data_IF_915351580619
#
_entry.id   IF_915351580619
#
_cell.length_a   1.000
_cell.length_b   1.000
_cell.length_c   1.000
_cell.angle_alpha   90.00
_cell.angle_beta   90.00
_cell.angle_gamma   90.00
#
_symmetry.space_group_name_H-M   'P 1'
#
loop_
_entity.id
_entity.type
_entity.pdbx_description
1 polymer ?
#
# COMPACT_ATOMS: atom_id res chain seq x y z
N UNK A 1 -26.08 71.11 -0.76
CA UNK A 1 -27.21 69.74 -0.98
C UNK A 1 -27.23 69.24 0.21
N UNK A 2 -28.32 68.99 0.75
CA UNK A 2 -28.48 68.39 2.29
C UNK A 2 -28.26 67.08 1.86
N UNK A 3 -27.63 66.51 2.89
CA UNK A 3 -27.02 64.62 3.09
C UNK A 3 -28.70 64.10 3.54
N UNK A 4 -28.46 62.92 3.16
CA UNK A 4 -29.18 62.18 4.19
C UNK A 4 -28.85 61.70 5.65
N UNK A 5 -29.32 61.86 6.57
CA UNK A 5 -28.81 61.55 7.67
C UNK A 5 -28.15 60.51 8.26
N UNK A 6 -28.20 59.75 7.70
CA UNK A 6 -27.09 58.55 7.66
C UNK A 6 -25.40 58.82 6.78
N UNK A 7 -25.07 60.17 6.52
CA UNK A 7 -24.08 60.15 5.50
C UNK A 7 -23.14 61.64 6.60
N UNK A 8 -22.37 61.65 6.69
CA UNK A 8 -21.55 62.88 7.08
C UNK A 8 -21.19 63.88 5.88
N UNK A 9 -21.04 63.34 4.62
CA UNK A 9 -21.02 64.21 3.78
C UNK A 9 -21.39 63.36 2.60
N UNK A 10 -21.70 63.58 1.06
CA UNK A 10 -22.99 62.87 0.21
C UNK A 10 -22.57 63.67 -1.01
N UNK A 11 -22.43 63.05 -2.20
CA UNK A 11 -22.64 63.25 -3.49
C UNK A 11 -24.26 63.68 -3.86
N UNK A 12 -25.03 63.31 -3.53
CA UNK A 12 -26.71 63.76 -3.29
C UNK A 12 -27.66 63.39 -1.99
N UNK A 13 -28.63 63.75 -1.97
CA UNK A 13 -30.07 63.83 -1.36
C UNK A 13 -30.09 61.82 -0.68
N UNK A 14 -29.59 61.34 -1.36
CA UNK A 14 -29.48 60.22 -1.18
C UNK A 14 -29.26 58.78 -0.07
N UNK A 15 -29.22 58.14 0.36
CA UNK A 15 -28.62 57.27 1.72
C UNK A 15 -27.49 56.41 0.81
N UNK A 16 -27.70 55.87 -0.87
CA UNK A 16 -26.95 55.73 -1.19
C UNK A 16 -25.71 56.28 -2.05
N UNK A 17 -25.46 57.73 -1.67
CA UNK A 17 -24.60 58.73 -2.36
C UNK A 17 -23.89 59.43 -1.39
N UNK A 18 -23.29 58.61 -0.06
CA UNK A 18 -22.90 59.47 0.38
C UNK A 18 -20.86 58.94 0.44
N UNK A 19 -20.25 59.83 0.87
CA UNK A 19 -18.86 60.06 0.54
C UNK A 19 -18.47 59.78 1.98
N UNK A 20 -18.70 60.22 3.16
CA UNK A 20 -18.48 59.80 4.29
C UNK A 20 -19.15 59.45 5.34
N UNK A 21 -18.60 58.69 6.38
CA UNK A 21 -19.71 57.79 7.16
C UNK A 21 -19.36 58.78 8.23
N UNK A 22 -20.61 59.60 9.58
CA UNK A 22 -20.45 59.73 10.82
C UNK A 22 -19.87 58.60 11.88
N UNK A 23 -19.21 58.98 12.33
CA UNK A 23 -18.78 58.39 13.74
C UNK A 23 -18.01 56.88 13.46
N UNK A 24 -18.42 55.64 14.14
CA UNK A 24 -18.19 54.45 14.05
C UNK A 24 -18.48 53.74 12.71
N UNK A 25 -19.36 54.75 11.64
CA UNK A 25 -19.75 53.81 10.32
C UNK A 25 -18.84 53.69 9.48
N UNK A 26 -18.92 52.92 8.60
CA UNK A 26 -17.79 52.79 7.24
C UNK A 26 -18.83 52.64 5.92
N UNK A 27 -18.31 53.47 5.09
CA UNK A 27 -18.90 53.22 3.68
C UNK A 27 -18.43 51.81 2.70
N UNK A 28 -19.61 51.24 2.42
CA UNK A 28 -19.44 50.16 1.69
C UNK A 28 -19.95 50.39 0.04
N UNK A 29 -19.66 48.84 -0.70
CA UNK A 29 -19.84 49.21 -2.08
C UNK A 29 -20.76 50.20 -3.29
N UNK A 30 -21.94 49.73 -2.19
CA UNK A 30 -23.04 50.94 -2.70
C UNK A 30 -23.31 51.96 -1.83
N UNK A 31 -21.97 52.62 -1.89
CA UNK A 31 -22.04 53.67 -0.60
C UNK A 31 -22.57 53.97 0.23
N UNK A 32 -23.10 53.21 1.11
CA UNK A 32 -23.78 53.73 2.07
C UNK A 32 -22.75 52.96 3.60
N UNK A 33 -23.67 54.07 4.61
CA UNK A 33 -23.02 54.19 5.48
C UNK A 33 -23.15 52.75 6.49
N UNK A 34 -22.19 52.01 6.88
CA UNK A 34 -22.91 50.62 7.62
C UNK A 34 -22.03 50.26 8.82
N UNK A 35 -22.56 49.40 9.98
CA UNK A 35 -21.73 49.01 10.56
C UNK A 35 -22.42 48.12 11.47
N UNK A 36 -21.99 46.66 11.74
CA UNK A 36 -20.81 46.58 10.97
C UNK A 36 -20.54 46.17 9.16
N UNK A 37 -19.73 46.01 8.65
CA UNK A 37 -19.59 45.80 7.14
C UNK A 37 -20.21 44.12 7.14
N UNK A 38 -20.96 44.36 5.69
CA UNK A 38 -21.56 43.14 5.55
C UNK A 38 -21.14 41.55 5.54
N UNK A 39 -21.50 40.58 5.32
CA UNK A 39 -20.93 39.42 5.14
C UNK A 39 -20.07 39.20 4.02
N UNK A 40 -19.05 38.52 3.53
CA UNK A 40 -17.91 38.75 2.86
C UNK A 40 -16.90 40.00 2.98
N UNK A 41 -17.27 40.95 3.65
CA UNK A 41 -16.50 41.84 4.13
C UNK A 41 -15.92 42.38 5.63
N UNK A 42 -15.06 42.85 5.34
CA UNK A 42 -14.35 43.47 6.64
C UNK A 42 -14.39 44.69 6.68
N UNK A 43 -14.41 45.61 7.85
CA UNK A 43 -14.69 47.15 8.30
C UNK A 43 -12.60 47.40 8.26
N UNK A 44 -12.17 48.16 7.67
CA UNK A 44 -10.76 49.77 7.46
C UNK A 44 -11.31 50.83 7.93
N UNK A 45 -10.02 51.73 8.04
CA UNK A 45 -10.32 52.72 8.53
C UNK A 45 -11.16 54.21 7.20
N UNK A 46 -12.56 53.86 6.89
CA UNK A 46 -13.28 53.89 6.89
C UNK A 46 -14.25 53.94 5.17
N UNK A 47 -13.76 52.56 4.94
CA UNK A 47 -14.35 51.09 4.14
C UNK A 47 -14.19 49.83 4.82
N UNK A 48 -15.67 49.27 3.73
CA UNK A 48 -15.53 47.95 3.48
C UNK A 48 -14.43 47.15 2.59
N UNK A 49 -13.85 46.07 3.08
CA UNK A 49 -12.96 45.36 2.44
C UNK A 49 -13.02 44.16 2.08
N UNK A 50 -13.31 43.54 1.17
CA UNK A 50 -13.17 41.60 0.96
C UNK A 50 -12.81 41.04 1.69
N UNK A 51 -13.25 40.02 2.26
CA UNK A 51 -12.45 38.55 2.93
C UNK A 51 -11.51 38.10 1.74
N UNK A 52 -11.25 37.07 2.37
CA UNK A 52 -10.44 36.19 1.32
C UNK A 52 -11.72 34.98 0.82
N UNK A 53 -11.46 34.49 -0.24
CA UNK A 53 -11.93 34.01 -0.72
C UNK A 53 -12.74 33.07 -0.47
N UNK A 54 -11.63 32.19 0.37
CA UNK A 54 -12.35 30.84 1.33
C UNK A 54 -13.02 31.40 2.68
N UNK A 55 -13.16 32.76 2.45
CA UNK A 55 -14.26 32.71 4.02
C UNK A 55 -15.46 33.45 3.67
N UNK A 56 -16.55 33.30 4.47
CA UNK A 56 -17.74 33.64 3.97
C UNK A 56 -17.51 34.74 5.09
N UNK A 57 -17.63 34.81 6.12
CA UNK A 57 -17.19 36.11 7.10
C UNK A 57 -15.73 36.12 7.65
N UNK A 58 -15.06 37.50 7.95
CA UNK A 58 -14.09 37.66 8.66
C UNK A 58 -13.86 38.77 9.41
N UNK A 59 -12.72 39.08 10.04
CA UNK A 59 -12.53 40.48 10.60
C UNK A 59 -11.51 41.00 10.33
N UNK A 60 -10.51 40.28 9.53
CA UNK A 60 -9.30 41.28 8.82
C UNK A 60 -9.43 40.49 7.82
N UNK A 61 -8.07 41.29 7.09
CA UNK A 61 -7.11 40.75 5.46
C UNK A 61 -6.69 39.27 5.88
N UNK A 62 -6.94 38.45 4.56
CA UNK A 62 -6.32 37.41 4.61
C UNK A 62 -6.58 35.91 5.24
N UNK A 63 -6.15 34.89 5.02
CA UNK A 63 -7.18 33.22 4.48
C UNK A 63 -6.92 33.05 6.38
N UNK A 64 -6.16 33.26 7.34
CA UNK A 64 -6.77 32.95 8.67
C UNK A 64 -7.11 34.01 9.58
N UNK A 65 -8.11 34.63 8.88
CA UNK A 65 -8.59 35.96 9.51
C UNK A 65 -10.39 35.58 9.43
N UNK A 66 -10.44 34.64 8.89
CA UNK A 66 -11.81 33.96 8.52
C UNK A 66 -12.88 33.55 10.17
N UNK A 67 -13.97 34.03 10.58
CA UNK A 67 -14.98 33.71 11.50
C UNK A 67 -16.18 32.87 11.05
N UNK A 68 -16.34 32.62 9.46
CA UNK A 68 -17.00 31.54 9.10
C UNK A 68 -16.59 31.40 7.70
N UNK A 69 -16.96 29.89 6.75
CA UNK A 69 -16.21 29.78 6.09
C UNK A 69 -17.45 29.34 4.83
N UNK A 70 -17.26 29.49 3.63
CA UNK A 70 -17.63 28.86 2.32
C UNK A 70 -18.06 27.81 2.02
N UNK A 71 -19.06 27.27 2.03
CA UNK A 71 -19.40 25.71 2.03
C UNK A 71 -18.56 25.27 0.45
N UNK A 72 -18.22 24.23 0.28
CA UNK A 72 -18.20 23.05 1.83
C UNK A 72 -16.78 23.41 2.78
N UNK A 73 -16.13 24.69 2.91
CA UNK A 73 -15.38 24.50 3.89
C UNK A 73 -15.55 24.30 5.08
N UNK A 74 -14.34 23.83 6.20
CA UNK A 74 -14.66 24.32 7.46
C UNK A 74 -13.58 24.92 8.00
N UNK A 75 -14.29 25.44 9.23
CA UNK A 75 -13.11 26.52 10.06
C UNK A 75 -12.47 25.65 11.02
N UNK A 76 -11.17 25.87 10.89
CA UNK A 76 -9.84 25.73 11.48
C UNK A 76 -9.97 26.61 12.77
N UNK A 77 -10.31 26.48 14.14
CA UNK A 77 -10.79 27.23 15.48
C UNK A 77 -9.26 28.07 15.71
N UNK A 78 -8.41 26.86 15.65
CA UNK A 78 -7.13 27.02 15.91
C UNK A 78 -6.21 28.33 15.00
N UNK A 79 -6.05 28.02 13.91
CA UNK A 79 -5.67 29.16 12.96
C UNK A 79 -6.38 29.98 12.36
N UNK A 80 -7.98 29.90 12.84
CA UNK A 80 -8.88 30.91 11.68
C UNK A 80 -8.81 30.70 10.00
N UNK A 81 -8.58 29.86 9.52
CA UNK A 81 -8.52 29.26 8.64
C UNK A 81 -9.50 28.76 8.13
N UNK A 82 -10.32 28.77 6.60
CA UNK A 82 -10.81 28.00 6.45
C UNK A 82 -10.51 26.66 5.22
N UNK A 83 -10.33 25.33 5.58
CA UNK A 83 -10.20 24.67 5.31
C UNK A 83 -10.78 23.17 4.67
N UNK A 84 -10.70 22.78 3.26
CA UNK A 84 -11.55 21.82 2.25
C UNK A 84 -11.26 20.55 2.89
N UNK A 85 -9.94 19.66 3.65
CA UNK A 85 -10.10 18.94 4.32
C UNK A 85 -9.71 18.95 5.68
N UNK A 86 -10.09 18.14 6.93
CA UNK A 86 -9.61 17.88 8.16
C UNK A 86 -7.90 18.05 8.02
N UNK A 87 -6.83 18.64 9.21
CA UNK A 87 -5.83 19.01 9.20
C UNK A 87 -5.36 17.10 9.23
N UNK A 88 -4.07 16.47 8.95
CA UNK A 88 -3.89 14.94 9.02
C UNK A 88 -3.93 14.80 11.03
N UNK A 89 -3.91 13.84 11.25
CA UNK A 89 -4.10 13.22 12.51
C UNK A 89 -2.73 12.74 12.96
N UNK A 90 -1.71 13.14 14.28
CA UNK A 90 -0.75 12.72 13.76
C UNK A 90 -0.63 11.06 13.97
N UNK A 91 0.64 10.78 13.68
CA UNK A 91 0.98 9.43 13.75
C UNK A 91 0.92 8.91 15.42
N UNK A 92 0.09 7.70 15.01
CA UNK A 92 -0.70 7.12 16.35
C UNK A 92 -2.12 7.54 16.42
N UNK A 93 -2.99 8.48 15.63
CA UNK A 93 -4.34 8.48 15.92
C UNK A 93 -5.09 8.23 14.14
N UNK A 94 -6.08 8.04 13.85
CA UNK A 94 -6.91 8.30 13.45
C UNK A 94 -8.01 9.24 13.34
N UNK A 95 -8.35 9.48 11.55
CA UNK A 95 -9.20 10.32 11.75
C UNK A 95 -11.23 9.41 12.18
N UNK A 96 -11.58 9.74 13.49
CA UNK A 96 -12.62 8.91 14.18
C UNK A 96 -13.78 9.54 13.38
N UNK A 97 -14.32 10.79 12.36
CA UNK A 97 -15.22 11.23 12.28
C UNK A 97 -15.67 12.29 11.11
N UNK A 98 -16.34 12.93 11.08
CA UNK A 98 -16.40 13.70 9.92
C UNK A 98 -15.82 15.22 10.63
N UNK A 99 -15.34 16.10 9.73
CA UNK A 99 -14.35 17.42 9.84
C UNK A 99 -16.10 18.55 10.20
N UNK A 100 -17.13 17.84 10.91
CA UNK A 100 -18.11 19.05 10.64
C UNK A 100 -19.07 19.04 11.75
N UNK A 101 -18.12 18.87 13.11
CA UNK A 101 -18.45 18.75 14.43
C UNK A 101 -17.50 18.97 15.42
N UNK A 102 -17.09 20.19 15.75
CA UNK A 102 -16.28 20.46 16.32
C UNK A 102 -16.16 20.71 18.03
N UNK A 103 -17.16 19.47 18.43
CA UNK A 103 -17.43 19.13 19.65
C UNK A 103 -16.95 17.84 20.31
N UNK A 104 -16.67 16.79 19.52
CA UNK A 104 -15.63 16.18 19.85
C UNK A 104 -13.90 15.73 19.15
N UNK A 105 -13.30 14.95 19.51
CA UNK A 105 -11.94 15.28 19.23
C UNK A 105 -12.30 14.07 17.80
N UNK A 106 -11.46 15.23 16.83
CA UNK A 106 -12.00 14.05 15.14
C UNK A 106 -10.80 13.31 15.03
N UNK A 107 -9.28 13.39 15.79
CA UNK A 107 -9.10 12.62 15.90
C UNK A 107 -9.15 11.28 17.15
N UNK A 108 -8.79 9.86 17.05
CA UNK A 108 -8.57 9.48 18.34
C UNK A 108 -7.73 8.30 17.76
N UNK A 109 -6.97 7.78 18.92
CA UNK A 109 -5.59 7.12 19.05
C UNK A 109 -6.20 5.99 18.50
N UNK A 110 -5.09 5.28 18.05
CA UNK A 110 -5.27 3.89 17.21
C UNK A 110 -5.21 2.71 18.64
N UNK A 111 -5.91 1.40 18.19
CA UNK A 111 -5.54 0.49 18.75
C UNK A 111 -4.01 0.18 19.49
N UNK A 112 -3.88 0.02 20.46
CA UNK A 112 -2.13 -0.26 20.76
C UNK A 112 -1.47 -1.08 20.72
N UNK A 113 -2.11 -1.66 19.54
CA UNK A 113 -1.11 -2.78 18.69
C UNK A 113 -0.74 -2.45 17.56
N UNK A 114 -1.29 -1.59 16.99
CA UNK A 114 -1.18 -0.43 15.84
C UNK A 114 0.15 0.75 16.41
N UNK A 115 1.13 0.87 15.45
CA UNK A 115 1.56 1.55 15.20
C UNK A 115 1.13 3.01 14.89
N UNK A 116 0.43 2.77 13.58
CA UNK A 116 -0.53 4.14 12.72
C UNK A 116 -1.62 2.94 12.15
N UNK A 117 -2.97 3.23 11.98
CA UNK A 117 -3.86 2.57 11.77
C UNK A 117 -4.96 3.53 10.91
N UNK A 118 -5.65 2.93 10.30
CA UNK A 118 -6.62 3.65 9.42
C UNK A 118 -8.25 3.46 10.40
N UNK A 119 -8.56 2.91 11.59
CA UNK A 119 -10.03 2.72 12.52
C UNK A 119 -8.86 2.22 13.72
N UNK A 120 -10.00 2.14 14.64
CA UNK A 120 -10.13 1.39 15.98
C UNK A 120 -9.38 0.26 16.52
N UNK A 121 -9.53 -0.61 15.56
CA UNK A 121 -9.40 -2.31 15.90
C UNK A 121 -8.03 -2.90 15.46
N UNK A 122 -7.79 -3.73 16.39
CA UNK A 122 -6.61 -4.20 15.78
C UNK A 122 -6.11 -4.69 14.12
N UNK A 123 -6.97 -4.81 13.71
CA UNK A 123 -7.12 -5.22 11.88
C UNK A 123 -7.29 -4.25 11.16
N UNK A 124 -7.20 -2.91 11.81
CA UNK A 124 -6.84 -1.85 10.80
C UNK A 124 -5.65 -1.18 10.74
N UNK A 125 -4.52 -1.49 11.40
CA UNK A 125 -3.31 -1.07 11.38
C UNK A 125 -2.52 -0.78 9.60
N UNK A 126 -1.74 0.25 9.84
CA UNK A 126 -1.12 0.74 8.54
C UNK A 126 0.33 0.22 9.11
N UNK A 127 0.62 0.61 10.39
CA UNK A 127 2.41 0.02 10.29
C UNK A 127 2.39 -0.70 11.97
N UNK A 128 3.45 -1.18 12.01
CA UNK A 128 3.42 -1.41 13.14
C UNK A 128 4.53 -1.41 14.22
N UNK A 129 4.32 -1.69 15.78
CA UNK A 129 5.41 -1.58 16.64
C UNK A 129 6.69 -2.21 15.77
N UNK A 130 7.75 -1.72 16.42
CA UNK A 130 9.10 -2.47 16.62
C UNK A 130 9.51 -4.17 16.81
N UNK A 131 9.58 -5.28 15.89
CA UNK A 131 9.50 -6.58 16.60
C UNK A 131 8.60 -7.41 15.98
N UNK A 132 7.21 -6.33 15.22
CA UNK A 132 5.88 -6.93 14.81
C UNK A 132 5.93 -6.75 13.48
N UNK A 133 4.96 -7.44 12.58
CA UNK A 133 5.02 -7.36 10.96
C UNK A 133 3.51 -6.93 10.72
N UNK A 134 3.36 -6.40 9.45
CA UNK A 134 1.96 -6.06 9.20
C UNK A 134 1.57 -7.21 8.23
N UNK A 135 0.04 -7.99 8.70
CA UNK A 135 -0.34 -8.54 7.84
C UNK A 135 -2.04 -8.13 7.87
N UNK A 136 -2.27 -8.02 6.53
CA UNK A 136 -3.62 -8.22 6.34
C UNK A 136 -4.64 -6.94 7.48
N UNK A 137 -3.81 -5.83 7.78
CA UNK A 137 -4.21 -4.84 8.42
C UNK A 137 -3.85 -5.12 10.09
N UNK A 138 -3.66 -6.28 10.64
CA UNK A 138 -2.94 -6.80 11.50
C UNK A 138 -1.72 -6.73 11.75
N UNK A 139 -1.06 -6.41 13.26
CA UNK A 139 -0.03 -6.88 13.61
C UNK A 139 0.58 -7.93 14.05
N UNK A 140 1.40 -8.77 13.56
CA UNK A 140 1.95 -10.01 14.16
C UNK A 140 3.18 -10.24 14.18
N UNK A 141 3.26 -10.89 15.37
CA UNK A 141 4.98 -11.50 15.60
C UNK A 141 5.52 -12.41 14.96
N UNK A 142 4.62 -13.29 14.10
CA UNK A 142 5.54 -14.22 13.26
C UNK A 142 4.55 -13.83 12.37
N UNK A 143 5.23 -13.97 10.61
CA UNK A 143 4.52 -14.35 9.75
C UNK A 143 3.33 -15.37 9.26
N UNK A 144 2.45 -15.29 8.81
CA UNK A 144 1.55 -16.61 8.43
C UNK A 144 2.48 -17.74 7.60
N UNK A 145 2.08 -18.93 7.63
CA UNK A 145 3.13 -19.79 6.61
C UNK A 145 3.26 -19.25 5.29
N UNK A 146 4.38 -19.51 4.42
CA UNK A 146 4.12 -19.26 3.19
C UNK A 146 4.94 -17.80 2.96
N UNK A 147 4.79 -16.86 4.29
CA UNK A 147 5.61 -15.69 4.41
C UNK A 147 6.41 -15.45 5.15
N UNK A 148 7.17 -14.50 4.89
CA UNK A 148 8.46 -13.85 6.00
C UNK A 148 8.48 -12.55 5.70
N UNK A 149 9.23 -11.94 6.54
CA UNK A 149 8.84 -10.43 7.40
C UNK A 149 10.05 -9.64 6.02
N UNK A 150 9.31 -8.87 5.32
CA UNK A 150 10.27 -7.84 4.68
C UNK A 150 10.10 -6.56 5.12
N UNK A 151 11.20 -5.76 5.47
CA UNK A 151 10.90 -4.11 5.79
C UNK A 151 9.69 -4.17 7.11
N UNK A 152 9.50 -5.22 8.09
CA UNK A 152 8.43 -5.17 8.91
C UNK A 152 6.65 -4.91 7.76
N UNK A 153 6.42 -5.71 6.79
CA UNK A 153 5.16 -6.57 6.20
C UNK A 153 5.98 -7.92 5.55
N UNK A 154 4.52 -8.67 6.14
CA UNK A 154 4.36 -10.23 5.42
C UNK A 154 4.20 -10.21 4.04
N UNK A 155 5.29 -10.77 3.68
CA UNK A 155 5.49 -11.25 2.37
C UNK A 155 5.53 -12.41 1.49
N UNK A 156 4.69 -12.74 0.54
CA UNK A 156 4.79 -14.24 0.06
C UNK A 156 6.30 -14.75 -0.26
N UNK A 157 6.54 -16.12 0.52
CA UNK A 157 7.68 -16.17 -0.44
C UNK A 157 7.67 -16.72 -1.75
N UNK A 158 8.73 -17.12 -2.29
CA UNK A 158 9.12 -17.56 -3.77
C UNK A 158 7.91 -18.85 -3.82
N UNK A 159 7.20 -18.62 -5.56
CA UNK A 159 6.00 -19.61 -5.85
C UNK A 159 6.67 -20.99 -6.01
N UNK A 160 8.06 -21.23 -5.61
CA UNK A 160 9.07 -22.49 -5.65
C UNK A 160 8.62 -23.31 -4.31
N UNK A 161 8.76 -22.43 -3.18
CA UNK A 161 8.43 -22.95 -1.55
C UNK A 161 7.13 -22.71 -1.44
N UNK A 162 6.73 -23.87 -0.38
CA UNK A 162 5.81 -23.96 0.50
C UNK A 162 5.31 -22.70 1.29
N UNK A 163 7.26 -22.50 2.30
CA UNK A 163 7.61 -21.85 3.61
C UNK A 163 8.68 -22.08 3.18
N UNK A 164 9.37 -20.36 3.41
CA UNK A 164 10.45 -19.85 3.44
C UNK A 164 11.03 -19.11 4.88
N UNK A 165 12.32 -18.91 4.64
CA UNK A 165 13.07 -18.64 6.24
C UNK A 165 13.30 -16.63 5.41
N UNK A 166 13.32 -15.80 6.43
CA UNK A 166 13.79 -14.04 5.99
C UNK A 166 14.32 -14.01 4.52
N UNK A 167 14.56 -14.71 3.93
CA UNK A 167 15.23 -14.23 2.43
C UNK A 167 14.00 -14.58 1.38
N UNK A 168 12.99 -15.51 1.62
CA UNK A 168 11.84 -15.29 0.57
C UNK A 168 12.08 -16.47 -0.24
N UNK A 169 13.14 -16.55 -0.95
CA UNK A 169 13.70 -17.99 -1.64
C UNK A 169 14.16 -18.92 -1.27
N UNK A 170 14.72 -19.13 -0.10
CA UNK A 170 15.56 -19.72 1.02
C UNK A 170 14.61 -20.66 1.65
N UNK A 171 13.60 -22.00 0.49
CA UNK A 171 13.09 -22.72 1.27
C UNK A 171 13.24 -23.41 2.72
N UNK A 172 12.13 -23.17 3.03
CA UNK A 172 12.25 -24.53 5.06
C UNK A 172 11.36 -25.02 4.67
N UNK A 173 10.27 -25.12 3.92
CA UNK A 173 8.67 -26.47 3.17
C UNK A 173 8.65 -25.90 2.17
N UNK A 174 8.20 -27.57 1.18
CA UNK A 174 8.25 -27.13 -0.20
C UNK A 174 6.56 -28.38 -0.31
N UNK A 175 5.95 -27.12 -1.53
CA UNK A 175 5.00 -27.89 -2.06
C UNK A 175 5.11 -29.02 -2.59
N UNK A 176 4.29 -30.38 -2.19
CA UNK A 176 4.24 -31.55 -2.70
C UNK A 176 4.10 -31.67 -4.39
N UNK A 177 4.80 -32.25 -4.69
CA UNK A 177 5.82 -33.37 -4.48
C UNK A 177 7.28 -33.57 -4.45
N UNK A 178 7.69 -32.10 -4.10
CA UNK A 178 8.87 -31.42 -4.38
C UNK A 178 9.46 -31.42 -3.03
N UNK A 179 10.96 -32.07 -2.39
CA UNK A 179 11.65 -32.21 -1.45
C UNK A 179 12.72 -31.19 -1.13
N UNK A 180 12.74 -30.79 -0.19
CA UNK A 180 13.37 -29.54 0.26
C UNK A 180 14.86 -30.65 0.44
N UNK A 181 15.93 -29.53 -0.62
CA UNK A 181 17.40 -29.89 -0.79
C UNK A 181 18.23 -28.37 -0.47
N UNK A 182 18.94 -28.59 0.93
CA UNK A 182 19.27 -27.24 1.25
C UNK A 182 18.72 -25.97 0.72
N UNK A 183 17.31 -25.73 1.79
CA UNK A 183 16.98 -24.20 1.38
C UNK A 183 15.92 -24.30 -0.23
N UNK A 184 16.34 -25.11 -1.05
CA UNK A 184 15.59 -25.39 -2.44
C UNK A 184 15.29 -26.64 -2.41
N UNK A 185 13.35 -26.32 -2.87
CA UNK A 185 12.41 -27.16 -3.56
C UNK A 185 12.77 -28.40 -4.57
N UNK A 186 13.40 -29.52 -4.81
CA UNK A 186 13.29 -29.90 -6.05
C UNK A 186 12.43 -31.32 -6.13
N UNK A 187 12.47 -31.72 -7.18
CA UNK A 187 11.35 -32.76 -8.09
C UNK A 187 12.21 -34.16 -6.88
N UNK A 188 11.24 -34.81 -6.50
CA UNK A 188 12.28 -36.35 -6.52
C UNK A 188 12.28 -36.64 -8.16
N UNK A 189 13.86 -36.78 -7.75
CA UNK A 189 14.22 -37.44 -9.11
C UNK A 189 14.79 -39.20 -8.62
N UNK A 190 14.13 -39.93 -9.23
CA UNK A 190 14.41 -41.25 -9.44
C UNK A 190 14.87 -41.24 -10.52
N UNK A 191 16.07 -41.89 -10.75
CA UNK A 191 16.54 -42.54 -11.15
C UNK A 191 16.39 -44.25 -10.94
N UNK A 192 14.86 -44.79 -10.78
CA UNK A 192 14.48 -45.87 -10.37
C UNK A 192 16.01 -46.83 -10.94
N UNK A 193 17.13 -47.60 -10.13
CA UNK A 193 17.36 -48.57 -10.82
C UNK A 193 17.12 -49.32 -11.56
N UNK A 194 16.08 -49.38 -12.95
CA UNK A 194 16.04 -50.31 -13.70
C UNK A 194 17.04 -51.28 -13.63
N UNK A 195 16.50 -52.65 -13.31
CA UNK A 195 17.56 -53.52 -13.63
C UNK A 195 17.45 -53.97 -14.96
N UNK A 196 18.49 -54.71 -15.59
CA UNK A 196 19.02 -55.17 -16.88
C UNK A 196 17.97 -56.35 -17.26
N UNK A 197 17.72 -56.28 -18.80
CA UNK A 197 17.48 -57.18 -18.79
C UNK A 197 17.87 -58.67 -18.85
N UNK A 198 16.96 -59.49 -18.53
CA UNK A 198 17.99 -60.95 -17.98
C UNK A 198 19.05 -61.56 -19.04
N UNK A 199 19.03 -61.57 -20.12
CA UNK A 199 20.25 -61.69 -21.33
C UNK A 199 21.50 -60.73 -20.91
N UNK A 200 21.42 -59.67 -20.42
CA UNK A 200 22.73 -58.38 -20.61
C UNK A 200 23.07 -59.13 -18.79
N UNK A 201 24.36 -58.81 -18.51
CA UNK A 201 25.17 -58.64 -17.37
C UNK A 201 25.44 -57.15 -17.00
N UNK A 202 25.77 -55.89 -17.91
CA UNK A 202 25.52 -55.18 -17.29
C UNK A 202 24.79 -54.22 -18.49
N UNK A 203 23.92 -52.78 -18.63
CA UNK A 203 23.42 -52.30 -19.82
C UNK A 203 23.44 -50.77 -19.87
N UNK A 204 23.12 -50.42 -20.63
CA UNK A 204 22.51 -48.50 -20.31
C UNK A 204 20.95 -48.35 -20.62
N UNK A 205 20.53 -49.39 -20.75
CA UNK A 205 18.60 -49.52 -20.86
C UNK A 205 18.40 -50.89 -20.88
N UNK A 206 16.99 -50.76 -20.68
CA UNK A 206 16.33 -51.87 -20.30
C UNK A 206 16.01 -52.97 -21.46
N UNK A 207 16.27 -52.73 -22.48
CA UNK A 207 15.82 -53.78 -23.70
C UNK A 207 16.90 -54.67 -23.69
N UNK A 208 16.85 -55.83 -24.35
CA UNK A 208 17.19 -57.32 -24.54
C UNK A 208 18.78 -56.29 -25.43
N UNK A 209 18.63 -55.48 -26.24
CA UNK A 209 19.64 -54.69 -27.29
C UNK A 209 20.64 -53.60 -26.33
N UNK A 210 19.84 -53.38 -24.96
CA UNK A 210 20.58 -52.20 -24.69
C UNK A 210 21.93 -53.19 -23.66
N UNK A 211 22.37 -53.76 -24.01
CA UNK A 211 23.39 -54.46 -23.26
C UNK A 211 25.34 -53.89 -23.13
N UNK A 212 25.68 -53.86 -22.78
CA UNK A 212 27.21 -53.18 -22.70
C UNK A 212 27.87 -54.68 -22.42
N UNK A 213 27.41 -55.64 -21.70
CA UNK A 213 28.61 -57.26 -21.83
C UNK A 213 27.34 -57.81 -20.96
N UNK A 214 28.20 -59.40 -21.69
CA UNK A 214 27.24 -60.30 -21.51
C UNK A 214 27.48 -61.49 -20.58
N UNK A 215 26.82 -62.46 -19.97
CA UNK A 215 27.21 -63.43 -19.07
C UNK A 215 27.72 -64.49 -19.62
N UNK A 216 29.08 -65.00 -18.91
CA UNK A 216 30.09 -65.65 -19.56
C UNK A 216 29.35 -67.18 -20.80
N UNK A 217 28.00 -67.31 -20.60
CA UNK A 217 27.61 -68.44 -21.70
C UNK A 217 27.18 -67.85 -23.23
N UNK A 218 27.45 -66.44 -23.42
CA UNK A 218 26.97 -65.95 -24.48
C UNK A 218 27.66 -65.16 -24.91
N UNK A 219 27.54 -64.73 -26.57
CA UNK A 219 28.75 -63.58 -26.88
C UNK A 219 27.59 -62.33 -27.30
N UNK A 220 28.53 -61.27 -26.73
CA UNK A 220 27.88 -59.95 -27.44
C UNK A 220 28.11 -59.78 -29.01
N UNK A 221 27.22 -59.37 -29.60
CA UNK A 221 26.45 -59.06 -31.11
C UNK A 221 25.82 -57.72 -30.82
N UNK A 222 26.24 -56.88 -30.93
CA UNK A 222 25.50 -55.16 -31.39
C UNK A 222 24.77 -54.76 -30.57
N UNK A 223 24.70 -55.02 -28.97
CA UNK A 223 24.09 -54.12 -27.82
C UNK A 223 23.37 -56.03 -27.65
N UNK A 224 22.95 -56.97 -28.19
CA UNK A 224 22.48 -57.84 -27.90
C UNK A 224 23.36 -59.24 -27.19
N UNK A 225 22.84 -60.35 -26.72
CA UNK A 225 23.88 -61.43 -25.84
C UNK A 225 23.33 -62.59 -26.46
N UNK A 226 23.81 -62.72 -27.74
CA UNK A 226 23.43 -64.17 -28.48
C UNK A 226 24.11 -65.41 -28.35
N UNK A 227 23.79 -66.43 -28.16
CA UNK A 227 24.34 -68.08 -27.79
C UNK A 227 25.03 -68.57 -28.66
N UNK A 228 25.15 -67.90 -29.97
CA UNK A 228 26.07 -68.04 -31.48
C UNK A 228 26.46 -67.06 -32.28
N UNK A 229 27.26 -66.88 -32.50
CA UNK A 229 27.19 -65.75 -33.43
C UNK A 229 26.65 -66.13 -34.78
N UNK A 230 26.24 -64.75 -36.08
CA UNK A 230 25.28 -65.22 -36.74
C UNK A 230 26.80 -65.78 -38.17
N UNK A 231 25.57 -66.45 -39.46
CA UNK A 231 26.42 -67.16 -40.53
C UNK A 231 27.89 -65.97 -40.84
N UNK A 232 28.89 -66.00 -40.61
CA UNK A 232 29.96 -65.27 -41.02
C UNK A 232 30.85 -64.62 -40.08
N UNK A 233 30.74 -64.66 -39.04
CA UNK A 233 31.33 -64.11 -37.91
C UNK A 233 31.85 -65.60 -37.04
N UNK A 234 32.92 -65.14 -36.49
CA UNK A 234 33.43 -66.13 -35.44
C UNK A 234 33.77 -65.58 -33.98
N UNK A 235 33.57 -66.49 -33.16
CA UNK A 235 33.30 -65.87 -32.00
C UNK A 235 35.29 -65.52 -31.28
N UNK A 236 35.59 -64.59 -30.67
CA UNK A 236 37.11 -64.25 -30.68
C UNK A 236 37.55 -64.55 -28.91
N UNK A 237 38.48 -64.37 -28.78
CA UNK A 237 39.00 -64.09 -27.32
C UNK A 237 38.34 -63.73 -26.30
N UNK A 238 37.98 -62.43 -26.90
CA UNK A 238 37.06 -61.93 -25.83
C UNK A 238 35.18 -61.95 -25.91
N UNK A 239 34.66 -63.57 -26.28
CA UNK A 239 33.46 -62.88 -26.12
C UNK A 239 32.54 -62.57 -27.11
N UNK A 240 32.99 -61.52 -27.94
CA UNK A 240 32.43 -60.64 -28.97
C UNK A 240 32.52 -61.41 -29.82
N UNK A 241 30.92 -62.06 -31.26
CA UNK A 241 30.90 -61.14 -32.65
C UNK A 241 30.69 -60.13 -33.00
#
# INVERSE_FOLDING_TARGET
KVCDGSCATCSGPSSSECLTCPGAYVLNANKQCVNPCPAGTYGTSGNCKNCDSTCATCEAAGSNACTSCTAPRTLNAATRQCISNCPDCADGEYLAGQCKHLNAPYCADCHPKCETCSGPLDTECKSCPEGTHLEHGQCVTECSYGKYSAGGTCTDCDDSCADCDGLGYRCTDCAAPKVLDVGQCRSEAPPTCVACHASCATCDGPAATDCLTCPESTNFDNGECVSSCDDGDYEDTTQQC
#
